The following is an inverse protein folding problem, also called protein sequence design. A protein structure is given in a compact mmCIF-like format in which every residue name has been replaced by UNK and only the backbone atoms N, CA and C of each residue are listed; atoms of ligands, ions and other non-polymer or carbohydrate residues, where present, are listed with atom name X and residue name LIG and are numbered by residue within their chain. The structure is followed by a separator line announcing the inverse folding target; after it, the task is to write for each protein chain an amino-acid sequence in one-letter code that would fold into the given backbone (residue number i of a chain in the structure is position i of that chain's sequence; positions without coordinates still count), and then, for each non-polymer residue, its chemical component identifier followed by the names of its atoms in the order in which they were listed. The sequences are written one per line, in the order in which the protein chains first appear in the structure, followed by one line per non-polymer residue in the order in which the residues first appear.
data_IF_383767284914
#
_entry.id   IF_383767284914
#
_cell.length_a   1.000
_cell.length_b   1.000
_cell.length_c   1.000
_cell.angle_alpha   90.00
_cell.angle_beta   90.00
_cell.angle_gamma   90.00
#
_symmetry.space_group_name_H-M   'P 1'
#
loop_
_entity.id
_entity.type
_entity.pdbx_description
1 polymer ?
#
# COMPACT_ATOMS: atom_id res chain seq x y z
N UNK A 1 0.80 -7.09 29.73
CA UNK A 1 1.04 -8.05 28.74
C UNK A 1 0.54 -9.19 28.81
N UNK A 2 -0.56 -9.44 27.55
CA UNK A 2 -0.75 -10.61 26.97
C UNK A 2 0.20 -12.17 27.02
N UNK A 3 -0.69 -13.72 27.69
CA UNK A 3 0.19 -14.23 27.88
C UNK A 3 -0.29 -15.21 27.35
N UNK A 4 0.41 -16.41 26.94
CA UNK A 4 -0.19 -17.61 26.79
C UNK A 4 -1.01 -18.39 27.55
N UNK A 5 -1.82 -19.24 27.71
CA UNK A 5 -3.03 -19.53 28.54
C UNK A 5 -4.08 -18.71 28.92
N UNK A 6 -4.41 -17.36 28.75
CA UNK A 6 -4.45 -16.21 28.99
C UNK A 6 -5.86 -16.10 28.65
N UNK A 7 -6.91 -16.12 28.95
CA UNK A 7 -8.78 -16.13 28.25
C UNK A 7 -8.81 -14.53 28.44
N UNK A 8 -9.44 -14.42 26.47
CA UNK A 8 -9.55 -12.97 26.23
C UNK A 8 -11.12 -13.18 26.39
N UNK A 9 -11.75 -12.11 26.88
CA UNK A 9 -13.59 -12.00 26.31
C UNK A 9 -13.99 -13.27 26.97
N UNK A 10 -13.18 -14.30 28.15
CA UNK A 10 -13.85 -15.01 28.44
C UNK A 10 -14.20 -16.27 27.52
N UNK A 11 -13.80 -16.32 26.42
CA UNK A 11 -14.13 -17.17 25.41
C UNK A 11 -12.66 -17.49 24.39
N UNK A 12 -11.86 -16.88 24.21
CA UNK A 12 -10.41 -16.97 23.48
C UNK A 12 -9.29 -17.07 24.20
N UNK A 13 -8.87 -18.62 24.38
CA UNK A 13 -7.67 -19.18 25.06
C UNK A 13 -6.92 -18.99 24.14
N UNK A 14 -6.00 -17.89 24.58
CA UNK A 14 -4.32 -17.65 24.01
C UNK A 14 -3.49 -18.68 23.81
N UNK A 15 -3.13 -19.17 22.83
CA UNK A 15 -1.96 -20.13 22.68
C UNK A 15 -0.39 -19.51 22.51
N UNK A 16 -0.17 -19.36 21.17
CA UNK A 16 0.75 -18.25 20.54
C UNK A 16 1.11 -17.19 20.11
N UNK A 17 1.64 -16.72 20.39
CA UNK A 17 2.24 -15.26 19.87
C UNK A 17 2.54 -16.07 18.00
N UNK A 18 1.47 -15.02 16.84
CA UNK A 18 1.97 -15.52 15.66
C UNK A 18 3.24 -14.60 14.98
N UNK A 19 2.31 -13.00 15.54
CA UNK A 19 3.16 -11.71 15.08
C UNK A 19 3.13 -10.66 15.50
N UNK A 20 3.50 -9.48 15.96
CA UNK A 20 3.72 -8.45 16.29
C UNK A 20 3.97 -7.08 15.20
N UNK A 21 2.72 -6.53 15.10
CA UNK A 21 3.07 -5.18 14.26
C UNK A 21 3.18 -3.96 14.91
N UNK A 22 2.96 -2.84 14.10
CA UNK A 22 2.74 -1.46 14.21
C UNK A 22 1.28 -1.44 15.24
N UNK A 23 -0.11 -2.09 14.70
CA UNK A 23 -1.21 -1.59 15.57
C UNK A 23 -1.87 -2.75 16.61
N UNK A 24 -0.58 -3.56 16.80
CA UNK A 24 -1.10 -4.72 17.58
C UNK A 24 -0.40 -5.72 17.71
N UNK A 25 -0.74 -7.07 18.53
CA UNK A 25 -0.48 -8.48 18.10
C UNK A 25 -1.14 -9.41 17.50
N UNK A 26 -0.97 -10.65 16.78
CA UNK A 26 -1.47 -11.93 16.32
C UNK A 26 -1.40 -12.74 17.14
N UNK A 27 -2.23 -13.72 17.55
CA UNK A 27 -2.27 -14.54 18.17
C UNK A 27 -3.05 -15.88 17.68
N UNK A 28 -2.52 -17.20 18.11
CA UNK A 28 -3.35 -18.35 17.61
C UNK A 28 -3.85 -18.58 18.66
N UNK A 29 -4.93 -19.02 19.10
CA UNK A 29 -6.34 -19.39 19.88
C UNK A 29 -7.05 -19.99 19.81
N UNK A 30 -7.56 -20.76 21.27
CA UNK A 30 -8.30 -21.88 21.03
C UNK A 30 -9.78 -20.94 21.47
N UNK A 31 -11.01 -21.17 20.45
CA UNK A 31 -12.48 -20.84 20.42
C UNK A 31 -13.19 -21.59 21.26
N UNK A 32 -13.61 -21.53 22.79
CA UNK A 32 -13.86 -22.22 23.85
C UNK A 32 -15.18 -22.93 24.07
N UNK A 33 -16.12 -21.90 22.43
CA UNK A 33 -17.33 -21.92 22.80
C UNK A 33 -17.40 -23.16 21.17
N UNK A 34 -16.89 -22.63 20.12
CA UNK A 34 -17.08 -23.01 18.81
C UNK A 34 -16.18 -24.55 18.72
N UNK A 35 -15.04 -24.88 19.77
CA UNK A 35 -14.00 -25.97 19.73
C UNK A 35 -13.25 -25.57 18.64
N UNK A 36 -12.41 -24.65 17.86
CA UNK A 36 -12.02 -24.71 16.74
C UNK A 36 -10.56 -23.60 16.99
N UNK A 37 -9.80 -23.49 16.07
CA UNK A 37 -8.75 -22.88 16.10
C UNK A 37 -8.87 -21.70 15.26
N UNK A 38 -8.38 -20.44 15.87
CA UNK A 38 -8.73 -18.91 15.09
C UNK A 38 -7.46 -18.42 15.03
N UNK A 39 -7.25 -17.43 14.74
CA UNK A 39 -6.25 -16.55 14.70
C UNK A 39 -6.77 -14.99 15.32
N UNK A 40 -6.31 -14.61 16.77
CA UNK A 40 -6.91 -13.07 17.20
C UNK A 40 -6.19 -12.18 17.10
N UNK A 41 -6.43 -11.10 16.46
CA UNK A 41 -5.70 -9.59 16.47
C UNK A 41 -6.15 -8.99 17.45
N UNK A 42 -4.89 -8.79 18.05
CA UNK A 42 -5.45 -7.89 19.23
C UNK A 42 -4.95 -6.32 19.02
N UNK A 43 -5.08 -5.47 19.37
CA UNK A 43 -5.02 -3.95 18.58
C UNK A 43 -4.26 -3.94 19.82
N UNK A 44 -3.37 -2.77 19.93
CA UNK A 44 -2.47 -1.90 21.01
C UNK A 44 -3.55 -0.73 21.75
N UNK A 45 -3.09 -0.67 23.29
CA UNK A 45 -4.05 -0.05 23.81
C UNK A 45 -4.00 1.40 23.20
N UNK A 46 -3.65 2.03 22.59
CA UNK A 46 -3.00 3.54 22.34
C UNK A 46 -4.45 3.81 21.63
N UNK A 47 -4.38 3.09 20.84
CA UNK A 47 -5.24 2.80 19.52
C UNK A 47 -6.89 2.30 20.08
N UNK A 48 -7.29 1.54 21.17
CA UNK A 48 -8.06 0.87 21.25
C UNK A 48 -8.33 2.22 22.23
N UNK A 49 -8.31 3.21 22.77
CA UNK A 49 -8.39 4.89 23.45
C UNK A 49 -9.12 5.65 22.49
N UNK A 50 -8.96 4.97 21.22
CA UNK A 50 -9.19 6.33 20.04
C UNK A 50 -10.50 6.11 19.30
N UNK A 51 -11.49 6.11 19.98
CA UNK A 51 -12.84 5.69 19.57
C UNK A 51 -13.55 6.17 17.91
N UNK A 52 -12.52 7.27 17.10
CA UNK A 52 -12.87 7.42 15.88
C UNK A 52 -12.24 6.35 15.24
N UNK A 53 -10.91 5.90 15.89
CA UNK A 53 -10.19 4.73 14.99
C UNK A 53 -11.12 3.32 15.36
N UNK A 54 -11.64 2.98 16.48
CA UNK A 54 -12.92 1.66 17.06
C UNK A 54 -13.44 1.84 15.94
N UNK A 55 -14.32 2.99 15.84
CA UNK A 55 -15.67 3.59 15.34
C UNK A 55 -15.17 2.68 13.29
N UNK A 56 -14.15 3.13 13.04
CA UNK A 56 -13.61 2.51 11.41
C UNK A 56 -13.38 1.28 11.81
N UNK A 57 -12.33 1.19 12.89
CA UNK A 57 -12.36 -0.57 12.89
C UNK A 57 -13.14 -1.02 12.73
N UNK A 58 -14.45 -0.99 13.24
CA UNK A 58 -15.55 -1.68 13.95
C UNK A 58 -16.06 -2.25 12.47
N UNK A 59 -16.31 -0.52 11.81
CA UNK A 59 -17.00 -0.66 10.40
C UNK A 59 -16.65 -1.26 9.57
N UNK A 60 -15.09 -1.54 9.12
CA UNK A 60 -14.41 -2.24 8.20
C UNK A 60 -14.41 -3.75 8.75
N UNK A 61 -14.28 -4.24 10.08
CA UNK A 61 -14.46 -5.52 10.69
C UNK A 61 -15.80 -6.36 10.21
N UNK A 62 -17.07 -5.59 9.90
CA UNK A 62 -18.18 -5.60 9.46
C UNK A 62 -18.66 -6.01 8.13
N UNK A 63 -17.65 -5.10 7.57
CA UNK A 63 -17.73 -5.14 6.05
C UNK A 63 -16.98 -6.37 5.31
N UNK A 64 -15.69 -6.43 5.99
CA UNK A 64 -14.75 -7.73 6.01
C UNK A 64 -15.41 -9.23 6.06
N UNK A 65 -16.28 -8.95 7.43
CA UNK A 65 -17.07 -10.31 7.68
C UNK A 65 -18.20 -10.46 6.63
N UNK A 66 -18.57 -9.95 5.84
CA UNK A 66 -19.61 -10.08 4.92
C UNK A 66 -18.64 -10.91 3.47
N UNK A 67 -17.54 -10.44 3.51
CA UNK A 67 -16.77 -11.52 2.57
C UNK A 67 -16.84 -12.82 2.56
N UNK A 68 -17.07 -13.45 1.23
CA UNK A 68 -17.09 -14.94 1.67
C UNK A 68 -16.40 -15.78 0.12
N UNK A 69 -14.99 -16.02 0.25
CA UNK A 69 -14.55 -16.17 -0.72
C UNK A 69 -13.27 -17.14 -0.38
N UNK A 70 -12.44 -18.42 -0.81
CA UNK A 70 -11.58 -18.94 -0.61
C UNK A 70 -10.07 -18.46 -0.70
N UNK A 71 -10.13 -17.41 -1.46
CA UNK A 71 -8.88 -16.52 -1.43
C UNK A 71 -8.97 -15.50 0.12
N UNK A 72 -9.42 -15.26 0.57
CA UNK A 72 -9.71 -14.44 1.89
C UNK A 72 -9.72 -15.08 3.16
N UNK A 73 -8.89 -14.15 3.90
CA UNK A 73 -8.97 -15.19 5.49
C UNK A 73 -10.82 -14.61 5.87
N UNK A 74 -11.40 -15.73 6.18
CA UNK A 74 -12.77 -15.01 7.20
C UNK A 74 -12.75 -14.74 8.43
N UNK A 75 -13.39 -13.39 8.55
CA UNK A 75 -13.48 -12.98 9.74
C UNK A 75 -14.36 -13.12 10.82
N UNK A 76 -14.68 -13.93 11.91
CA UNK A 76 -15.36 -14.42 12.75
C UNK A 76 -16.13 -13.91 14.02
N UNK A 77 -15.37 -13.09 13.88
CA UNK A 77 -15.82 -12.27 15.56
C UNK A 77 -14.84 -10.71 15.63
N UNK A 78 -15.60 -10.02 16.28
CA UNK A 78 -14.85 -8.80 16.71
C UNK A 78 -15.47 -8.48 18.35
N UNK A 79 -14.52 -8.20 18.97
CA UNK A 79 -14.73 -7.11 20.34
C UNK A 79 -14.35 -6.56 21.10
N UNK A 80 -14.32 -5.55 22.23
CA UNK A 80 -14.05 -5.19 22.78
C UNK A 80 -14.06 -5.46 24.34
N UNK A 81 -12.89 -5.49 25.08
CA UNK A 81 -12.96 -6.20 26.91
C UNK A 81 -11.83 -5.77 27.41
N UNK A 82 -11.76 -5.62 28.42
CA UNK A 82 -10.44 -5.32 29.60
C UNK A 82 -8.98 -5.87 28.82
N UNK A 83 -8.20 -5.81 29.30
CA UNK A 83 -6.80 -6.33 28.78
C UNK A 83 -6.49 -7.14 30.26
N UNK A 84 -6.73 -6.62 31.13
CA UNK A 84 -6.84 -7.73 32.36
C UNK A 84 -7.97 -7.57 33.34
N UNK A 85 -8.82 -8.37 33.79
CA UNK A 85 -10.32 -8.37 34.57
C UNK A 85 -9.47 -7.28 35.78
N UNK A 86 -10.47 -6.04 35.82
CA UNK A 86 -10.12 -5.06 36.62
C UNK A 86 -8.62 -3.87 36.42
N UNK A 87 -8.18 -3.79 34.89
CA UNK A 87 -7.22 -3.27 34.62
C UNK A 87 -7.97 -1.44 34.58
N UNK A 88 -8.57 -1.53 33.65
CA UNK A 88 -9.32 -0.46 33.57
C UNK A 88 -8.84 -0.42 32.03
N UNK A 89 -8.23 -0.93 31.48
CA UNK A 89 -7.39 -0.71 30.29
C UNK A 89 -7.84 -1.60 29.33
N UNK A 90 -9.03 -0.72 27.87
CA UNK A 90 -9.65 -1.75 26.99
C UNK A 90 -9.18 -1.73 26.31
N UNK A 91 -8.84 -3.11 25.53
CA UNK A 91 -8.61 -3.60 24.41
C UNK A 91 -9.56 -4.10 22.76
N UNK A 92 -9.42 -3.58 21.73
CA UNK A 92 -10.30 -4.17 20.74
C UNK A 92 -9.40 -5.20 20.38
N UNK A 93 -10.27 -6.27 19.49
CA UNK A 93 -9.58 -7.91 19.02
C UNK A 93 -10.49 -7.76 18.14
N UNK A 94 -9.76 -8.87 17.04
CA UNK A 94 -10.73 -9.10 15.68
C UNK A 94 -10.18 -10.60 15.42
N UNK A 95 -11.46 -11.20 15.60
CA UNK A 95 -10.91 -13.00 15.53
C UNK A 95 -11.24 -13.50 13.99
N UNK A 96 -10.46 -14.02 13.29
CA UNK A 96 -10.24 -14.47 11.77
C UNK A 96 -9.63 -15.71 11.83
N UNK A 97 -10.40 -16.63 11.02
CA UNK A 97 -9.43 -17.78 10.26
C UNK A 97 -7.68 -17.72 10.44
N UNK A 98 -7.49 -18.99 10.85
CA UNK A 98 -6.21 -19.13 11.16
C UNK A 98 -6.07 -20.11 9.99
N UNK A 99 -5.19 -19.49 9.07
CA UNK A 99 -4.56 -20.11 8.26
C UNK A 99 -3.40 -21.03 8.16
N UNK A 100 -3.57 -22.14 7.44
CA UNK A 100 -1.96 -22.84 7.73
C UNK A 100 -1.81 -22.74 6.45
N UNK A 101 -0.57 -21.72 6.68
CA UNK A 101 0.25 -20.97 5.22
C UNK A 101 1.23 -20.11 6.05
N UNK A 102 2.30 -20.04 5.44
CA UNK A 102 3.10 -19.19 5.14
C UNK A 102 3.01 -17.89 4.80
N UNK A 103 3.79 -16.89 5.10
CA UNK A 103 3.09 -15.22 4.59
C UNK A 103 4.68 -15.12 3.38
N UNK A 104 4.17 -14.90 2.78
CA UNK A 104 5.10 -14.57 0.61
C UNK A 104 6.09 -13.75 1.27
N UNK A 105 5.78 -13.07 2.18
CA UNK A 105 7.11 -12.30 2.61
C UNK A 105 8.70 -13.07 3.46
N UNK A 106 8.23 -14.11 3.83
CA UNK A 106 8.53 -15.59 4.64
C UNK A 106 9.73 -16.28 4.04
N UNK A 107 8.38 -16.51 2.66
CA UNK A 107 9.28 -17.32 1.23
C UNK A 107 9.56 -16.64 0.55
N UNK A 108 9.85 -15.37 0.14
CA UNK A 108 11.08 -13.98 -0.26
C UNK A 108 11.87 -14.02 0.25
N UNK A 109 12.21 -13.57 1.97
CA UNK A 109 13.17 -14.13 2.57
C UNK A 109 14.08 -15.29 2.70
N UNK A 110 13.03 -16.65 2.09
CA UNK A 110 14.22 -17.92 1.95
C UNK A 110 14.64 -17.83 0.84
N UNK A 111 13.73 -17.82 -0.07
CA UNK A 111 14.23 -18.14 -1.26
C UNK A 111 14.63 -17.32 -2.50
N UNK A 112 14.68 -16.10 -1.82
CA UNK A 112 14.74 -14.57 -2.48
C UNK A 112 13.71 -14.10 -3.96
N UNK A 113 14.18 -15.78 -4.96
CA UNK A 113 13.04 -15.21 -6.24
C UNK A 113 12.26 -15.98 -6.51
N UNK A 114 11.03 -16.15 -7.04
CA UNK A 114 10.18 -17.30 -7.34
C UNK A 114 9.98 -17.29 -8.90
N UNK A 115 9.98 -18.70 -9.15
CA UNK A 115 9.72 -19.27 -10.52
C UNK A 115 8.69 -17.87 -11.17
N UNK A 116 8.80 -17.80 -12.54
CA UNK A 116 7.46 -17.38 -13.13
C UNK A 116 6.15 -17.44 -13.06
N UNK A 117 6.44 -18.68 -12.82
CA UNK A 117 5.09 -20.00 -12.99
C UNK A 117 4.12 -19.64 -11.78
N UNK A 118 5.04 -19.88 -10.79
CA UNK A 118 4.76 -19.84 -9.27
C UNK A 118 4.08 -17.98 -8.76
N UNK A 119 5.15 -17.65 -9.25
CA UNK A 119 4.68 -15.72 -9.74
C UNK A 119 3.56 -15.50 -9.89
N UNK A 120 3.36 -15.81 -11.50
CA UNK A 120 1.72 -15.76 -11.85
C UNK A 120 1.17 -16.29 -11.33
N UNK A 121 0.88 -17.60 -11.04
CA UNK A 121 -0.10 -18.73 -9.99
C UNK A 121 -0.95 -17.83 -8.92
N UNK A 122 0.38 -16.97 -7.81
CA UNK A 122 -0.12 -16.02 -6.66
C UNK A 122 -1.16 -14.91 -6.97
N UNK A 123 -0.54 -14.60 -7.88
CA UNK A 123 -0.53 -13.37 -8.61
C UNK A 123 -2.40 -12.85 -8.95
N UNK A 124 -2.51 -14.25 -9.60
CA UNK A 124 -3.95 -14.65 -10.58
C UNK A 124 -4.63 -14.73 -9.20
N UNK A 125 -4.77 -15.97 -8.29
CA UNK A 125 -5.37 -15.89 -6.76
C UNK A 125 -5.56 -14.95 -6.08
N UNK A 126 -4.58 -14.47 -5.72
CA UNK A 126 -4.18 -12.78 -5.42
C UNK A 126 -5.41 -11.79 -5.66
N UNK A 127 -4.96 -11.71 -7.10
CA UNK A 127 -5.90 -10.70 -8.25
C UNK A 127 -7.74 -11.20 -7.80
N UNK A 128 -8.30 -12.81 -7.58
CA UNK A 128 -9.41 -13.12 -8.10
C UNK A 128 -9.98 -12.92 -6.09
N UNK A 129 -9.04 -13.22 -5.68
CA UNK A 129 -9.77 -12.60 -3.89
C UNK A 129 -9.38 -11.61 -3.94
N UNK A 130 -9.20 -10.20 -4.13
CA UNK A 130 -9.10 -8.83 -4.16
C UNK A 130 -10.27 -8.18 -5.45
N UNK A 131 -10.82 -9.35 -6.40
CA UNK A 131 -12.08 -8.94 -7.20
C UNK A 131 -13.10 -9.20 -6.30
N UNK A 132 -13.54 -10.49 -5.76
CA UNK A 132 -14.31 -10.77 -4.38
C UNK A 132 -14.41 -9.43 -3.46
N UNK A 133 -13.61 -8.62 -2.77
CA UNK A 133 -13.66 -7.71 -2.03
C UNK A 133 -13.99 -6.58 -2.66
N UNK A 134 -14.01 -6.05 -3.92
CA UNK A 134 -13.54 -5.23 -5.00
C UNK A 134 -15.34 -4.78 -5.19
N UNK A 135 -16.16 -6.05 -5.69
CA UNK A 135 -17.32 -6.28 -6.68
C UNK A 135 -18.18 -5.75 -4.83
N UNK A 136 -17.69 -5.57 -3.95
CA UNK A 136 -18.33 -5.24 -2.66
C UNK A 136 -17.94 -4.09 -2.07
N UNK A 137 -17.41 -2.96 -3.09
CA UNK A 137 -16.72 -1.83 -2.44
C UNK A 137 -15.45 -1.67 -1.86
N UNK A 138 -15.27 -3.08 -1.73
CA UNK A 138 -14.06 -2.71 -0.31
C UNK A 138 -12.89 -2.94 -1.28
N UNK A 139 -11.74 -1.80 -0.29
CA UNK A 139 -10.19 -1.91 -1.44
C UNK A 139 -9.34 -2.08 0.09
N UNK A 140 -8.19 -3.37 -0.61
CA UNK A 140 -7.88 -4.22 0.30
C UNK A 140 -6.33 -2.68 1.34
N UNK A 141 -6.28 -1.84 -0.11
CA UNK A 141 -5.12 -0.61 0.83
C UNK A 141 -4.00 -1.54 1.37
N UNK A 142 -3.68 -2.81 1.70
CA UNK A 142 -2.32 -2.62 2.55
C UNK A 142 -1.99 -4.49 2.12
N UNK A 143 -1.79 -4.01 0.31
CA UNK A 143 -1.29 -5.57 -0.41
C UNK A 143 -0.35 -5.32 -0.33
N UNK A 144 0.54 -6.78 0.35
CA UNK A 144 2.08 -6.86 0.39
C UNK A 144 2.16 -8.10 0.70
N UNK A 145 3.54 -8.45 0.59
CA UNK A 145 4.53 -10.19 0.70
C UNK A 145 3.63 -10.65 2.27
N UNK A 146 3.47 -9.78 3.25
CA UNK A 146 3.01 -10.17 4.32
C UNK A 146 1.49 -10.36 4.71
N UNK A 147 0.67 -9.89 3.91
CA UNK A 147 -0.42 -10.19 4.19
C UNK A 147 -1.30 -11.12 2.68
N UNK A 148 -0.37 -12.01 2.22
CA UNK A 148 -0.26 -12.72 1.21
C UNK A 148 0.17 -13.87 1.98
N UNK A 149 -0.60 -15.23 2.42
CA UNK A 149 -0.64 -16.67 3.02
C UNK A 149 -0.79 -17.46 1.88
N UNK A 150 0.37 -18.03 1.84
CA UNK A 150 0.79 -19.42 1.09
C UNK A 150 0.76 -20.39 1.48
N UNK A 151 -0.46 -21.74 1.24
CA UNK A 151 -0.27 -22.86 1.85
C UNK A 151 0.64 -23.86 1.24
N UNK A 152 1.12 -24.70 1.65
CA UNK A 152 1.87 -25.88 1.29
C UNK A 152 1.64 -26.87 -0.09
N UNK A 153 0.25 -26.53 -0.48
CA UNK A 153 -0.42 -26.60 -1.58
C UNK A 153 -0.38 -25.80 -2.62
N UNK A 154 -0.50 -24.64 -2.25
CA UNK A 154 0.10 -23.07 -3.25
C UNK A 154 -1.45 -22.56 -3.35
N UNK A 155 -2.57 -22.86 -2.24
CA UNK A 155 -3.83 -21.97 -2.36
C UNK A 155 -3.10 -20.67 -1.15
N UNK A 156 -3.60 -19.78 -1.91
CA UNK A 156 -3.62 -17.92 -1.58
C UNK A 156 -4.50 -17.80 -1.12
N UNK A 157 -4.40 -17.13 0.42
CA UNK A 157 -5.20 -16.11 1.12
C UNK A 157 -4.79 -14.87 1.30
N UNK A 158 -5.55 -13.71 1.14
CA UNK A 158 -5.07 -12.36 1.53
C UNK A 158 -6.00 -12.30 3.10
N UNK A 159 -5.03 -11.67 4.16
CA UNK A 159 -5.09 -11.26 5.40
C UNK A 159 -5.37 -9.75 5.34
N UNK A 160 -5.87 -9.52 6.70
CA UNK A 160 -5.68 -7.63 6.98
C UNK A 160 -6.20 -6.55 5.93
N UNK A 161 -7.03 -7.13 5.47
CA UNK A 161 -7.80 -5.86 4.67
C UNK A 161 -7.71 -4.95 5.51
N UNK A 162 -7.32 -3.52 5.39
CA UNK A 162 -6.78 -2.65 5.70
C UNK A 162 -7.76 -1.44 6.79
N UNK A 163 -8.01 -2.36 7.82
CA UNK A 163 -9.15 -2.19 8.79
C UNK A 163 -8.47 -0.62 9.71
N UNK A 164 -7.26 -0.33 9.66
CA UNK A 164 -6.83 0.48 10.07
C UNK A 164 -6.26 1.79 9.81
N UNK A 165 -6.17 1.57 8.15
CA UNK A 165 -5.62 2.49 7.45
C UNK A 165 -6.41 3.77 6.68
N UNK A 166 -7.92 3.29 7.10
CA UNK A 166 -8.47 5.26 6.47
C UNK A 166 -8.38 6.18 7.88
N UNK A 167 -7.35 5.79 8.89
CA UNK A 167 -7.13 7.20 9.75
C UNK A 167 -5.91 7.71 9.21
N UNK A 168 -4.79 6.90 8.79
CA UNK A 168 -3.78 7.62 8.04
C UNK A 168 -3.67 8.20 6.75
N UNK A 169 -4.86 8.60 6.46
CA UNK A 169 -4.84 9.59 5.56
C UNK A 169 -4.11 11.01 5.56
N UNK A 170 -3.22 11.42 6.31
CA UNK A 170 -2.21 11.76 6.22
C UNK A 170 -1.15 11.65 5.20
N UNK A 171 -0.72 12.50 4.33
CA UNK A 171 -0.04 12.22 3.02
C UNK A 171 1.34 11.54 3.75
N UNK A 172 2.32 10.79 3.71
CA UNK A 172 3.51 10.60 4.20
C UNK A 172 4.36 11.53 4.95
N UNK A 173 3.87 12.84 4.31
CA UNK A 173 5.23 13.59 4.79
C UNK A 173 4.87 14.31 6.19
N UNK A 174 3.21 13.81 6.66
CA UNK A 174 3.05 14.37 7.49
C UNK A 174 3.43 13.48 9.25
N UNK A 175 3.16 12.79 9.15
CA UNK A 175 3.68 11.93 10.41
C UNK A 175 4.93 11.35 10.28
N UNK A 176 5.78 10.74 9.96
CA UNK A 176 7.30 10.52 9.72
C UNK A 176 7.04 8.68 10.57
N UNK A 177 6.13 8.17 10.59
CA UNK A 177 5.55 6.69 10.99
C UNK A 177 5.32 5.75 10.20
N UNK A 178 5.85 5.90 8.75
CA UNK A 178 5.38 4.67 8.04
C UNK A 178 6.70 4.16 8.13
N UNK A 179 6.78 2.99 8.96
CA UNK A 179 7.59 1.72 9.25
C UNK A 179 6.91 0.66 8.09
N UNK A 180 7.91 0.36 7.08
CA UNK A 180 7.69 -0.79 6.47
C UNK A 180 6.06 -0.81 5.39
N UNK A 181 5.46 -0.19 5.17
CA UNK A 181 4.51 -0.06 4.25
C UNK A 181 4.38 0.93 3.11
N UNK A 182 5.33 1.76 3.26
CA UNK A 182 5.95 2.20 2.06
C UNK A 182 6.79 2.00 0.81
N UNK A 183 7.09 0.51 1.11
CA UNK A 183 7.85 -0.18 -0.33
C UNK A 183 6.53 -0.77 -1.53
N UNK A 184 5.33 -0.40 -0.70
CA UNK A 184 4.33 -1.24 -1.88
C UNK A 184 2.86 -0.22 -1.93
N UNK A 185 3.13 1.33 -1.62
CA UNK A 185 2.23 1.70 -1.40
C UNK A 185 1.77 2.46 -3.07
N UNK A 186 0.71 2.26 -3.51
CA UNK A 186 0.39 2.91 -4.58
C UNK A 186 0.03 4.69 -4.61
N UNK A 187 1.20 5.22 -5.83
CA UNK A 187 1.14 6.37 -6.24
C UNK A 187 0.09 7.37 -5.38
N UNK A 188 -1.28 7.42 -6.04
CA UNK A 188 -2.06 7.93 -5.20
C UNK A 188 -2.35 7.88 -4.03
N UNK A 189 -2.16 7.00 -3.05
CA UNK A 189 -1.86 6.55 -2.04
C UNK A 189 -1.29 7.37 -0.97
N UNK A 190 0.49 7.74 -1.87
CA UNK A 190 0.96 8.21 -1.32
C UNK A 190 1.22 9.98 -1.56
N UNK A 191 0.33 10.11 -2.64
CA UNK A 191 0.34 11.38 -2.57
C UNK A 191 -1.45 11.86 -1.42
N UNK A 192 -1.61 10.98 -0.54
CA UNK A 192 -2.73 10.83 0.03
C UNK A 192 -4.12 11.30 -0.38
N UNK A 193 -4.39 10.84 -1.44
CA UNK A 193 -5.96 10.30 -2.35
C UNK A 193 -6.54 9.22 -1.45
N UNK A 194 -7.91 8.83 -1.83
CA UNK A 194 -8.26 7.72 -1.33
C UNK A 194 -7.32 6.64 -2.38
N UNK A 195 -7.70 5.24 -1.59
CA UNK A 195 -7.06 3.93 -2.62
C UNK A 195 -8.72 3.56 -3.26
N UNK A 196 -8.30 3.39 -4.17
CA UNK A 196 -9.24 2.70 -5.29
C UNK A 196 -8.44 1.13 -5.66
N UNK A 197 -9.85 0.63 -6.27
CA UNK A 197 -9.46 -1.07 -6.60
C UNK A 197 -8.11 -0.79 -7.50
N UNK A 198 -7.89 -0.29 -8.37
CA UNK A 198 -6.54 -0.19 -9.37
C UNK A 198 -5.04 0.36 -8.58
N UNK A 199 -5.65 0.67 -7.29
CA UNK A 199 -4.34 0.73 -6.09
C UNK A 199 -4.16 -0.48 -5.47
N UNK A 200 -4.77 -2.12 -5.30
CA UNK A 200 -4.16 -2.89 -4.29
C UNK A 200 -3.78 -3.22 -5.74
N UNK A 201 -4.11 -3.24 -7.20
CA UNK A 201 -4.03 -3.96 -8.37
C UNK A 201 -2.46 -3.55 -8.46
N UNK A 202 -1.86 -1.87 -8.46
CA UNK A 202 -0.23 -1.79 -8.29
C UNK A 202 0.50 -2.41 -7.08
N UNK A 203 -0.37 -2.52 -6.16
CA UNK A 203 0.69 -2.81 -4.74
C UNK A 203 0.59 -4.64 -5.36
N UNK A 204 -0.02 -5.37 -5.21
CA UNK A 204 -0.23 -6.29 -6.09
C UNK A 204 1.68 -6.85 -7.24
N UNK A 205 1.06 -5.59 -8.18
CA UNK A 205 2.40 -5.92 -9.20
C UNK A 205 3.39 -5.31 -8.75
N UNK A 206 3.56 -5.10 -7.66
CA UNK A 206 5.26 -4.79 -6.36
C UNK A 206 5.26 -5.75 -6.16
N UNK A 207 4.09 -6.59 -5.25
CA UNK A 207 5.30 -7.91 -4.58
C UNK A 207 5.60 -8.93 -6.09
N UNK A 208 4.58 -8.95 -6.63
CA UNK A 208 5.10 -9.76 -8.48
C UNK A 208 6.50 -9.22 -8.92
N UNK A 209 6.55 -8.09 -8.86
CA UNK A 209 8.06 -7.87 -9.30
C UNK A 209 9.14 -7.97 -8.30
N UNK A 210 8.87 -8.21 -7.30
CA UNK A 210 9.33 -8.37 -6.03
C UNK A 210 10.00 -10.14 -5.88
N UNK A 211 9.20 -10.57 -6.41
CA UNK A 211 9.00 -12.40 -6.40
C UNK A 211 9.56 -12.37 -7.65
N UNK A 212 10.17 -11.76 -9.22
CA UNK A 212 10.86 -12.25 -10.16
C UNK A 212 12.18 -11.45 -9.62
N UNK A 213 12.08 -10.31 -9.11
CA UNK A 213 13.21 -9.96 -9.36
C UNK A 213 13.95 -10.20 -8.28
N UNK A 214 13.52 -10.46 -7.18
CA UNK A 214 14.14 -11.05 -5.61
C UNK A 214 14.73 -9.55 -4.83
N UNK A 215 14.01 -8.69 -5.01
CA UNK A 215 14.48 -7.33 -4.72
C UNK A 215 13.01 -6.65 -4.94
N UNK A 216 12.19 -5.41 -4.33
CA UNK A 216 11.58 -4.52 -4.39
C UNK A 216 12.24 -3.41 -5.49
N UNK A 217 11.25 -3.02 -6.05
CA UNK A 217 11.73 -1.77 -7.64
C UNK A 217 12.47 -0.66 -6.99
N UNK A 218 11.66 -0.33 -5.40
CA UNK A 218 12.63 0.60 -5.22
C UNK A 218 12.83 0.56 -3.33
N UNK A 219 13.63 1.32 -3.62
CA UNK A 219 14.95 0.74 -1.87
C UNK A 219 15.05 2.08 -1.66
N UNK A 220 15.19 2.57 -0.21
CA UNK A 220 15.92 3.75 0.38
C UNK A 220 15.96 3.52 1.48
N UNK A 221 16.86 3.98 2.44
CA UNK A 221 16.50 3.82 4.05
C UNK A 221 15.06 4.75 4.45
N UNK A 222 14.69 5.91 3.84
CA UNK A 222 13.71 6.59 4.02
C UNK A 222 12.55 6.64 3.52
N UNK A 223 11.22 5.71 4.87
CA UNK A 223 10.41 5.37 3.80
C UNK A 223 9.76 6.43 3.34
N UNK A 224 9.31 7.88 3.19
CA UNK A 224 9.11 9.28 2.21
C UNK A 224 10.12 8.89 1.26
N UNK A 225 11.11 8.98 1.20
CA UNK A 225 11.57 8.72 -0.05
C UNK A 225 11.30 7.52 -1.13
N UNK A 226 11.07 6.19 -0.56
CA UNK A 226 10.66 4.91 -1.21
C UNK A 226 9.08 5.46 -2.17
N UNK A 227 8.46 6.45 -1.15
CA UNK A 227 7.12 7.03 -1.51
C UNK A 227 7.10 7.78 -2.37
N UNK A 228 8.26 8.49 -2.69
CA UNK A 228 8.32 9.48 -3.34
C UNK A 228 8.77 8.78 -4.60
N UNK A 229 9.69 7.54 -4.62
CA UNK A 229 9.95 6.97 -5.53
C UNK A 229 8.43 6.34 -6.91
N UNK A 230 7.69 5.86 -5.82
CA UNK A 230 6.53 5.42 -6.34
C UNK A 230 5.77 6.53 -7.04
N UNK A 231 5.71 7.58 -6.87
CA UNK A 231 4.95 8.72 -7.27
C UNK A 231 5.75 9.03 -8.64
N UNK A 232 7.63 9.22 -8.49
CA UNK A 232 7.65 10.12 -9.73
C UNK A 232 8.57 9.12 -10.65
N UNK A 233 9.27 7.34 -9.94
CA UNK A 233 10.26 7.17 -10.83
C UNK A 233 10.07 5.67 -11.47
N UNK A 234 10.49 5.59 -13.05
CA UNK A 234 9.64 4.46 -13.09
C UNK A 234 10.49 2.90 -12.38
N UNK A 235 10.01 2.00 -12.12
CA UNK A 235 10.17 0.30 -12.10
C UNK A 235 11.85 0.26 -12.52
N UNK A 236 12.91 -0.19 -12.20
CA UNK A 236 13.87 -0.67 -13.05
C UNK A 236 13.27 -1.57 -13.92
N UNK A 237 13.61 -2.13 -15.26
CA UNK A 237 13.60 -3.57 -15.58
C UNK A 237 13.50 -5.05 -15.15
N UNK A 238 12.40 -5.54 -14.99
CA UNK A 238 12.99 -7.02 -14.91
C UNK A 238 14.22 -7.29 -15.62
N UNK A 239 14.67 -8.85 -14.35
CA UNK A 239 15.96 -9.40 -14.94
C UNK A 239 15.62 -10.18 -16.42
N UNK A 240 16.90 -9.98 -17.45
CA UNK A 240 16.43 -11.05 -18.87
C UNK A 240 15.95 -12.22 -18.51
N UNK A 241 16.58 -13.10 -17.62
CA UNK A 241 15.76 -14.72 -17.88
C UNK A 241 14.34 -14.20 -17.28
N UNK A 242 13.61 -13.52 -16.78
CA UNK A 242 11.99 -13.71 -16.62
C UNK A 242 11.01 -13.45 -18.08
N UNK A 243 9.96 -14.41 -17.98
CA UNK A 243 9.75 -14.39 -19.27
C UNK A 243 8.79 -13.19 -19.94
N UNK A 244 8.68 -12.73 -21.19
CA UNK A 244 8.45 -11.58 -21.65
C UNK A 244 6.57 -11.23 -21.45
N UNK A 245 6.11 -12.44 -21.14
CA UNK A 245 4.34 -12.08 -21.00
C UNK A 245 4.68 -11.93 -18.93
N UNK A 246 5.14 -12.51 -18.40
CA UNK A 246 5.27 -11.88 -17.10
C UNK A 246 5.76 -10.85 -16.58
N UNK A 247 6.72 -10.32 -17.65
CA UNK A 247 7.52 -8.78 -17.43
C UNK A 247 6.38 -7.96 -17.78
N UNK A 248 5.62 -8.06 -18.73
CA UNK A 248 4.35 -7.55 -19.72
C UNK A 248 3.27 -7.17 -18.47
N UNK A 249 3.18 -8.30 -18.01
CA UNK A 249 1.98 -8.18 -16.61
C UNK A 249 2.40 -6.86 -16.02
N UNK A 250 3.73 -6.82 -15.39
CA UNK A 250 4.22 -5.90 -14.33
C UNK A 250 4.23 -4.73 -14.62
N UNK A 251 4.96 -4.44 -16.11
CA UNK A 251 5.18 -3.23 -16.54
C UNK A 251 3.70 -2.74 -16.86
N UNK A 252 2.62 -3.24 -17.36
CA UNK A 252 1.20 -2.71 -17.76
C UNK A 252 0.67 -1.98 -16.04
N UNK A 253 1.04 -2.69 -15.71
CA UNK A 253 0.39 -2.27 -14.00
C UNK A 253 0.90 -1.40 -12.86
N UNK A 254 2.46 -1.41 -13.68
CA UNK A 254 3.31 -0.36 -12.63
C UNK A 254 3.17 0.89 -12.93
N UNK A 255 2.33 1.65 -13.84
CA UNK A 255 1.62 2.57 -14.67
C UNK A 255 1.73 3.54 -13.12
N UNK A 256 2.03 5.00 -13.89
CA UNK A 256 1.77 6.07 -12.60
C UNK A 256 0.18 6.56 -12.16
N UNK A 257 -0.20 6.71 -13.12
CA UNK A 257 -1.94 6.97 -13.45
C UNK A 257 -2.42 5.63 -13.41
N UNK A 258 -3.38 5.74 -11.83
CA UNK A 258 -4.52 4.37 -11.86
C UNK A 258 -5.24 4.04 -13.10
N UNK A 259 -5.43 5.12 -13.82
CA UNK A 259 -6.94 4.85 -14.91
C UNK A 259 -6.33 4.12 -16.09
N UNK A 260 -4.74 4.21 -16.51
CA UNK A 260 -4.28 3.55 -17.09
C UNK A 260 -3.73 1.83 -17.09
N UNK A 261 -3.78 1.38 -15.34
CA UNK A 261 -3.85 0.04 -15.01
C UNK A 261 -5.19 -0.65 -15.35
N UNK A 262 -4.81 -2.15 -14.96
CA UNK A 262 -5.94 -3.08 -14.82
C UNK A 262 -7.09 -2.17 -13.74
N UNK A 263 -8.11 -2.38 -13.55
CA UNK A 263 -9.24 -1.32 -13.08
C UNK A 263 -9.31 -2.52 -11.59
N UNK A 264 -9.39 -3.34 -11.67
CA UNK A 264 -9.60 -3.78 -10.38
C UNK A 264 -8.89 -5.67 -10.39
N UNK A 265 -9.17 -6.30 -9.36
CA UNK A 265 -8.39 -7.15 -9.00
C UNK A 265 -9.20 -8.20 -10.17
N UNK A 266 -10.21 -8.79 -10.68
CA UNK A 266 -10.39 -9.46 -11.73
C UNK A 266 -9.94 -9.49 -13.06
N UNK A 267 -10.40 -7.83 -13.65
CA UNK A 267 -9.43 -7.95 -14.36
C UNK A 267 -7.82 -8.15 -14.85
N UNK A 268 -6.83 -7.62 -13.37
CA UNK A 268 -5.28 -8.49 -13.63
C UNK A 268 -5.59 -9.53 -13.53
N UNK A 269 -6.39 -10.06 -12.94
CA UNK A 269 -6.07 -11.71 -12.68
C UNK A 269 -6.53 -12.67 -13.96
N UNK A 270 -7.84 -11.65 -14.79
CA UNK A 270 -7.80 -12.53 -16.26
C UNK A 270 -6.54 -12.03 -17.15
N UNK A 271 -5.84 -10.98 -17.31
CA UNK A 271 -4.69 -10.64 -18.01
C UNK A 271 -3.76 -11.89 -17.42
N UNK A 272 -3.68 -12.14 -15.99
CA UNK A 272 -2.44 -12.85 -15.33
C UNK A 272 -2.98 -14.30 -15.77
N UNK A 273 -4.17 -14.84 -16.34
CA UNK A 273 -4.93 -15.81 -16.47
C UNK A 273 -3.67 -16.12 -17.93
N UNK A 274 -4.54 -15.27 -19.07
CA UNK A 274 -4.05 -14.89 -20.15
C UNK A 274 -2.87 -15.25 -20.81
N UNK A 275 -1.46 -14.86 -19.86
CA UNK A 275 -0.32 -14.55 -20.13
C UNK A 275 0.03 -16.19 -19.48
N UNK A 276 -0.33 -16.63 -18.72
CA UNK A 276 -0.10 -18.35 -18.04
C UNK A 276 -0.86 -19.06 -18.97
N UNK A 277 -1.41 -18.59 -20.04
CA UNK A 277 -2.11 -19.74 -21.23
C UNK A 277 -1.34 -19.43 -22.62
N UNK A 278 -0.07 -18.33 -22.12
CA UNK A 278 0.67 -18.29 -23.45
C UNK A 278 0.03 -17.26 -24.31
N UNK A 279 -1.26 -16.69 -24.34
CA UNK A 279 -2.35 -15.99 -24.79
C UNK A 279 -1.66 -14.34 -24.51
N UNK A 280 -2.07 -13.68 -26.00
CA UNK A 280 -0.89 -12.40 -25.78
C UNK A 280 -1.87 -11.43 -24.79
N UNK A 281 -1.01 -10.34 -23.65
CA UNK A 281 -1.65 -9.48 -23.16
C UNK A 281 -3.08 -8.94 -23.24
N UNK A 282 -3.68 -8.99 -22.72
CA UNK A 282 -5.01 -7.95 -22.28
C UNK A 282 -4.56 -6.90 -22.13
N UNK A 283 -4.85 -5.64 -23.14
CA UNK A 283 -4.74 -4.51 -22.46
C UNK A 283 -5.87 -3.77 -21.38
N UNK A 284 -5.18 -2.93 -20.40
CA UNK A 284 -6.08 -2.74 -19.32
C UNK A 284 -7.07 -1.92 -19.78
N UNK A 285 -8.31 -2.33 -19.17
CA UNK A 285 -9.68 -1.97 -20.05
C UNK A 285 -10.29 0.08 -20.05
N UNK A 286 -8.91 1.07 -19.34
CA UNK A 286 -8.84 2.43 -18.91
C UNK A 286 -8.16 3.00 -20.34
N UNK A 287 -7.16 1.64 -20.42
CA UNK A 287 -6.26 2.56 -21.77
C UNK A 287 -7.24 2.42 -22.74
N UNK A 288 -8.07 1.50 -23.01
CA UNK A 288 -9.07 0.90 -23.99
C UNK A 288 -10.11 2.48 -24.00
N UNK A 289 -10.61 2.11 -22.85
CA UNK A 289 -11.68 4.01 -23.23
C UNK A 289 -11.17 5.11 -23.02
N UNK A 290 -9.44 5.13 -22.95
CA UNK A 290 -9.34 6.42 -23.23
C UNK A 290 -8.55 6.54 -24.89
N UNK A 291 -8.93 5.71 -25.70
CA UNK A 291 -8.69 5.88 -26.77
C UNK A 291 -7.50 5.63 -27.70
N UNK A 292 -6.36 5.28 -26.90
CA UNK A 292 -5.14 5.12 -26.65
C UNK A 292 -4.68 3.70 -27.74
N UNK A 293 -5.62 2.40 -28.14
CA UNK A 293 -5.78 1.84 -29.05
C UNK A 293 -5.91 2.59 -30.60
N UNK A 294 -5.01 3.27 -31.02
CA UNK A 294 -4.98 3.42 -32.26
C UNK A 294 -5.20 1.71 -33.25
N UNK A 295 -6.28 2.34 -33.96
CA UNK A 295 -6.39 1.36 -35.22
C UNK A 295 -5.19 1.24 -35.54
N UNK A 296 -4.94 -0.07 -36.14
CA UNK A 296 -3.79 -0.38 -36.87
C UNK A 296 -4.14 0.61 -38.53
N UNK A 297 -3.48 1.31 -38.61
CA UNK A 297 -3.11 2.14 -39.74
C UNK A 297 -2.96 1.07 -40.94
N UNK A 298 -4.28 0.75 -41.48
CA UNK A 298 -3.80 0.02 -42.98
C UNK A 298 -3.25 1.00 -43.71
N UNK A 299 -1.76 0.73 -44.39
CA UNK A 299 -1.43 1.20 -45.26
C UNK A 299 -2.06 1.35 -46.78
N UNK A 300 -3.16 0.61 -47.20
CA UNK A 300 -3.74 0.52 -48.48
C UNK A 300 -5.26 1.23 -48.37
N UNK A 301 -5.76 1.62 -47.59
CA UNK A 301 -6.82 2.61 -47.52
C UNK A 301 -6.76 3.89 -48.53
N UNK A 302 -6.83 3.49 -49.58
CA UNK A 302 -7.53 4.20 -50.89
C UNK A 302 -8.51 5.71 -50.34
N UNK A 303 -8.37 6.61 -50.51
CA UNK A 303 -9.84 7.38 -50.24
C UNK A 303 -10.69 7.04 -51.27
N UNK A 304 -11.56 7.14 -51.26
CA UNK A 304 -12.74 6.68 -51.84
C UNK A 304 -13.19 7.66 -52.81
N UNK A 305 -12.71 7.09 -53.86
CA UNK A 305 -12.92 7.96 -55.37
C UNK A 305 -14.71 8.24 -55.36
N UNK A 306 -14.97 9.79 -55.08
CA UNK A 306 -16.34 10.25 -55.52
C UNK A 306 -16.91 9.76 -56.80
N UNK A 307 -17.45 8.90 -56.21
CA UNK A 307 -18.32 8.44 -58.30
C UNK A 307 -19.63 9.56 -58.82
N UNK A 308 -18.66 10.00 -59.64
CA UNK A 308 -19.08 11.15 -60.58
C UNK A 308 -20.29 10.05 -61.23
N UNK A 309 -21.85 10.59 -60.74
CA UNK A 309 -23.09 10.16 -61.07
C UNK A 309 -23.01 11.24 -62.48
N UNK A 310 -22.92 10.49 -63.94
CA UNK A 310 -22.92 11.25 -64.75
C UNK A 310 -24.51 11.27 -64.89
N UNK A 311 -25.21 12.22 -64.88
CA UNK A 311 -26.71 12.52 -65.02
C UNK A 311 -26.90 12.66 -66.77
N UNK A 312 -27.65 11.70 -67.15
CA UNK A 312 -28.30 11.96 -68.60
C UNK A 312 -29.94 13.16 -68.75
N UNK A 313 -29.76 13.89 -69.58
CA UNK A 313 -30.60 14.63 -69.67
C UNK A 313 -32.31 14.15 -70.47
N UNK A 314 -32.71 14.41 -70.19
CA UNK A 314 -34.11 13.88 -70.56
C UNK A 314 -35.19 15.19 -70.70
N UNK A 315 -35.86 15.54 -71.76
CA UNK A 315 -36.59 16.89 -72.16
C UNK A 315 -37.48 17.26 -71.42
N UNK A 316 -37.78 18.24 -70.61
CA UNK A 316 -39.34 18.61 -70.05
C UNK A 316 -40.19 19.40 -70.86
N UNK A 317 -41.46 19.26 -71.51
CA UNK A 317 -42.07 20.32 -72.21
C UNK A 317 -42.72 21.70 -71.04
N UNK A 318 -42.34 22.83 -71.57
CA UNK A 318 -42.73 24.44 -71.24
C UNK A 318 -44.13 24.29 -70.79
N UNK A 319 -44.13 25.28 -69.99
CA UNK A 319 -45.53 26.28 -69.51
C UNK A 319 -44.96 27.59 -68.49
N UNK A 320 -45.08 28.41 -68.73
CA UNK A 320 -44.89 29.55 -68.32
C UNK A 320 -45.14 30.32 -67.10
N UNK A 321 -43.85 31.49 -66.86
CA UNK A 321 -43.51 32.40 -65.56
C UNK A 321 -44.49 33.43 -65.39
N UNK A 322 -44.13 33.16 -64.27
CA UNK A 322 -44.93 34.37 -62.98
C UNK A 322 -43.63 34.66 -61.89
N UNK A 323 -43.69 36.32 -61.97
CA UNK A 323 -42.20 36.87 -61.23
C UNK A 323 -42.89 36.84 -59.48
N UNK A 324 -42.12 36.16 -58.78
CA UNK A 324 -42.64 36.26 -57.06
C UNK A 324 -41.55 35.88 -56.55
N UNK A 325 -40.81 36.46 -55.85
CA UNK A 325 -40.05 36.82 -54.29
C UNK A 325 -38.81 35.63 -54.50
N UNK A 326 -37.58 36.60 -54.19
CA UNK A 326 -36.54 35.99 -53.73
C UNK A 326 -36.41 35.63 -52.12
N UNK A 327 -35.76 34.52 -51.15
CA UNK A 327 -35.38 34.49 -49.98
C UNK A 327 -34.73 35.24 -49.92
N UNK A 328 -33.98 35.81 -48.99
CA UNK A 328 -33.21 35.88 -48.18
C UNK A 328 -32.45 35.30 -47.82
N UNK A 329 -30.80 34.93 -47.94
CA UNK A 329 -30.15 34.13 -47.37
C UNK A 329 -29.65 34.89 -46.68
N UNK A 330 -30.48 34.93 -44.85
CA UNK A 330 -29.10 35.27 -43.54
C UNK A 330 -27.64 34.46 -43.93
N UNK A 331 -26.38 35.32 -43.60
CA UNK A 331 -25.45 34.36 -42.88
C UNK A 331 -25.08 33.27 -41.64
N UNK A 332 -24.97 32.54 -41.98
CA UNK A 332 -24.73 31.49 -40.36
C UNK A 332 -23.80 31.94 -39.74
N UNK A 333 -23.25 32.07 -39.08
CA UNK A 333 -22.31 32.73 -37.95
C UNK A 333 -21.27 31.53 -37.32
N UNK A 334 -19.98 31.38 -37.70
CA UNK A 334 -19.39 30.50 -37.37
C UNK A 334 -19.27 29.68 -36.07
N UNK A 335 -19.54 28.29 -35.70
CA UNK A 335 -19.24 28.12 -33.86
C UNK A 335 -18.41 28.85 -32.99
N UNK A 336 -18.53 29.40 -32.15
CA UNK A 336 -17.69 29.98 -31.17
C UNK A 336 -17.01 29.07 -30.48
N UNK A 337 -15.70 29.38 -30.66
CA UNK A 337 -14.23 28.47 -29.78
C UNK A 337 -14.45 28.86 -28.53
N UNK A 338 -14.58 28.07 -28.13
CA UNK A 338 -14.47 27.95 -26.27
C UNK A 338 -13.09 28.87 -26.11
N UNK A 339 -12.87 30.10 -25.24
CA UNK A 339 -11.95 30.15 -24.66
C UNK A 339 -11.67 29.92 -23.44
N UNK A 340 -10.61 29.14 -23.18
CA UNK A 340 -10.06 28.25 -21.81
C UNK A 340 -10.36 29.88 -20.66
N UNK A 341 -11.17 29.94 -19.93
CA UNK A 341 -11.45 30.99 -18.96
C UNK A 341 -10.08 30.63 -18.08
N UNK A 342 -9.34 31.60 -17.85
CA UNK A 342 -8.32 31.72 -16.96
C UNK A 342 -8.87 32.44 -15.71
N UNK A 343 -9.19 31.27 -14.46
CA UNK A 343 -9.37 31.97 -13.34
C UNK A 343 -7.90 32.63 -12.99
N UNK A 344 -8.36 33.94 -12.45
CA UNK A 344 -7.91 35.12 -11.84
C UNK A 344 -8.21 34.37 -10.33
N UNK A 345 -6.99 34.36 -9.63
CA UNK A 345 -6.63 33.87 -8.45
C UNK A 345 -6.95 34.74 -7.51
N UNK A 346 -8.37 34.91 -6.66
CA UNK A 346 -8.77 35.83 -6.11
C UNK A 346 -7.55 36.71 -5.21
N UNK A 347 -7.47 38.40 -5.18
CA UNK A 347 -6.25 38.81 -4.71
C UNK A 347 -6.50 38.67 -3.15
N UNK A 348 -7.06 38.38 -2.49
CA UNK A 348 -7.21 37.90 -1.46
C UNK A 348 -6.57 36.55 -0.45
N UNK A 349 -6.40 35.64 -1.80
CA UNK A 349 -5.46 34.54 -1.31
C UNK A 349 -3.96 35.29 -0.87
N UNK A 350 -3.52 36.08 -1.96
CA UNK A 350 -1.69 36.48 -1.89
C UNK A 350 -1.69 37.05 -0.34
N UNK A 351 -2.90 37.65 -0.13
CA UNK A 351 -2.53 38.91 1.03
C UNK A 351 -2.70 37.65 1.75
N UNK A 352 -3.64 36.51 1.95
CA UNK A 352 -3.39 35.57 3.09
C UNK A 352 -2.32 35.10 3.31
N UNK A 353 -1.45 34.53 2.12
CA UNK A 353 0.01 33.94 2.13
C UNK A 353 1.05 35.14 2.73
N UNK A 354 0.80 36.23 2.42
CA UNK A 354 1.89 37.54 2.66
C UNK A 354 1.60 37.45 4.25
N UNK A 355 0.26 37.44 4.48
CA UNK A 355 0.32 37.71 6.11
C UNK A 355 0.96 36.21 7.00
N UNK A 356 0.54 35.15 6.57
CA UNK A 356 0.86 33.99 7.16
C UNK A 356 2.73 33.84 6.72
N UNK A 357 3.38 34.57 6.05
CA UNK A 357 5.27 34.48 5.81
C UNK A 357 5.24 35.81 7.07
N UNK A 358 4.34 37.18 7.03
CA UNK A 358 5.13 37.61 7.79
C UNK A 358 4.94 37.27 9.43
N UNK A 359 3.78 36.64 9.68
CA UNK A 359 3.59 36.24 11.24
C UNK A 359 4.45 34.71 11.62
N UNK A 360 5.34 34.16 10.19
CA UNK A 360 6.97 33.66 10.73
C UNK A 360 7.72 34.32 10.62
N UNK A 361 7.59 35.13 10.56
CA UNK A 361 8.76 36.14 10.12
C UNK A 361 8.87 36.51 11.52
N UNK A 362 8.00 37.09 12.21
CA UNK A 362 8.10 37.91 13.78
C UNK A 362 7.79 36.54 14.82
N UNK A 363 7.70 35.21 14.30
CA UNK A 363 8.18 34.47 15.72
C UNK A 363 9.39 34.22 15.41
N UNK A 364 9.97 33.92 14.28
CA UNK A 364 11.31 33.62 14.35
C UNK A 364 12.29 34.72 14.73
N UNK A 365 11.63 35.79 14.45
CA UNK A 365 12.43 37.23 15.17
C UNK A 365 12.50 36.85 16.93
N UNK A 366 10.66 36.77 17.35
CA UNK A 366 10.80 36.90 18.84
C UNK A 366 11.50 35.63 19.59
N UNK A 367 11.57 34.51 18.63
CA UNK A 367 12.32 33.18 19.30
C UNK A 367 13.89 33.95 19.46
N UNK A 368 14.52 34.24 18.55
CA UNK A 368 15.88 34.92 18.60
C UNK A 368 16.01 36.38 19.92
N UNK A 369 14.90 37.01 19.59
CA UNK A 369 15.44 38.10 20.46
C UNK A 369 15.50 37.33 22.25
N UNK A 370 14.25 36.58 22.45
CA UNK A 370 13.72 36.00 23.82
C UNK A 370 15.43 34.69 24.34
N UNK A 371 16.11 34.09 23.29
CA UNK A 371 16.74 33.15 23.24
C UNK A 371 18.43 34.29 23.10
N UNK A 372 18.34 35.78 22.69
CA UNK A 372 19.86 36.28 22.75
C UNK A 372 20.04 36.48 23.82
N UNK A 373 19.09 37.09 25.27
CA UNK A 373 19.30 37.52 26.17
C UNK A 373 20.00 36.85 27.73
N UNK A 374 20.51 35.86 27.60
CA UNK A 374 21.09 35.02 28.22
C UNK A 374 22.40 34.39 28.48
N UNK A 375 23.14 35.34 27.85
CA UNK A 375 24.56 35.53 27.11
C UNK A 375 25.10 37.02 28.15
N UNK A 376 25.04 37.24 29.09
CA UNK A 376 25.97 38.48 29.99
C UNK A 376 25.89 38.75 31.15
N UNK A 377 26.72 38.59 31.86
CA UNK A 377 27.40 39.03 33.17
C UNK A 377 27.62 38.01 33.88
N UNK A 378 29.18 37.70 34.18
CA UNK A 378 29.83 37.52 34.99
C UNK A 378 31.83 37.21 35.39
N UNK A 379 32.18 38.28 35.05
CA UNK A 379 34.07 38.17 34.79
C UNK A 379 34.47 38.12 36.34
N UNK A 380 35.97 37.43 36.70
CA UNK A 380 36.23 36.97 37.44
C UNK A 380 37.11 37.90 38.63
N UNK A 381 36.85 36.96 39.50
CA UNK A 381 37.37 37.40 40.87
C UNK A 381 38.71 35.74 41.18
N UNK A 382 39.51 36.40 41.11
CA UNK A 382 40.99 35.55 41.59
C UNK A 382 40.41 35.71 42.96
N UNK A 383 41.42 33.98 43.14
CA UNK A 383 41.95 33.81 44.42
C UNK A 383 42.93 32.24 44.28
N UNK A 384 44.01 32.62 44.77
CA UNK A 384 44.83 31.00 44.73
C UNK A 384 44.95 30.29 46.05
N UNK A 385 46.08 29.73 46.61
CA UNK A 385 45.82 28.63 47.06
C UNK A 385 46.20 28.25 48.23
N UNK A 386 45.63 27.11 48.18
CA UNK A 386 45.97 26.05 49.52
C UNK A 386 45.49 24.52 49.63
N UNK A 387 46.33 23.78 49.05
CA UNK A 387 47.29 23.06 50.13
C UNK A 387 46.87 21.61 50.64
N UNK A 388 47.22 20.71 50.55
CA UNK A 388 47.02 19.46 51.20
C UNK A 388 46.61 18.39 50.30
N UNK A 389 47.73 17.46 50.50
CA UNK A 389 48.14 16.27 50.89
C UNK A 389 46.74 14.98 50.84
N UNK A 390 47.95 14.52 49.86
CA UNK A 390 47.21 12.50 49.88
C UNK A 390 47.88 12.08 50.71
N UNK A 391 47.21 11.03 50.99
CA UNK A 391 48.13 9.73 51.18
C UNK A 391 47.85 8.29 50.40
N UNK A 392 49.02 7.96 50.08
CA UNK A 392 49.34 6.32 48.99
C UNK A 392 49.29 5.64 50.35
N UNK A 393 49.01 4.59 50.17
CA UNK A 393 49.25 2.80 50.69
C UNK A 393 48.43 1.93 49.86
N UNK A 394 48.88 0.56 49.51
CA UNK A 394 49.86 0.54 49.33
C UNK A 394 49.98 -1.07 48.91
N UNK A 395 50.52 -1.41 47.99
CA UNK A 395 50.59 -3.10 47.55
C UNK A 395 50.53 -3.93 48.30
N UNK A 396 49.92 -5.65 48.13
CA UNK A 396 50.45 -6.27 48.61
C UNK A 396 50.40 -7.23 47.58
N UNK A 397 51.27 -8.11 47.22
CA UNK A 397 51.08 -9.48 45.98
C UNK A 397 51.07 -10.86 46.83
N UNK A 398 50.08 -11.61 45.92
CA UNK A 398 51.50 -13.07 46.50
C UNK A 398 49.83 -13.75 46.20
N UNK A 399 49.99 -15.07 44.98
CA UNK A 399 50.76 -16.24 44.46
C UNK A 399 50.28 -17.25 44.92
N UNK A 400 50.53 -18.04 43.78
CA UNK A 400 50.35 -19.41 43.87
C UNK A 400 49.61 -20.58 43.46
N UNK A 401 49.78 -21.39 42.58
CA UNK A 401 49.21 -22.83 42.75
C UNK A 401 47.94 -23.35 42.26
N UNK A 402 47.74 -24.15 40.84
CA UNK A 402 48.52 -24.86 41.09
C UNK A 402 47.59 -26.39 40.70
N UNK A 403 47.20 -27.08 39.74
CA UNK A 403 46.89 -28.55 39.75
C UNK A 403 45.61 -28.96 38.66
N UNK A 404 45.99 -29.08 37.20
CA UNK A 404 45.97 -31.25 37.04
C UNK A 404 45.16 -31.68 37.07
N UNK A 405 44.06 -31.52 35.95
CA UNK A 405 43.84 -33.15 35.93
C UNK A 405 42.53 -33.65 35.72
N UNK A 406 42.37 -34.17 34.16
CA UNK A 406 41.95 -35.75 34.23
C UNK A 406 40.67 -35.61 32.92
N UNK A 407 40.60 -36.06 32.05
CA UNK A 407 39.77 -36.45 31.05
C UNK A 407 38.99 -37.37 31.74
N UNK A 408 37.70 -38.19 31.07
CA UNK A 408 36.93 -39.46 31.16
C UNK A 408 35.93 -38.97 29.68
N UNK A 409 35.77 -39.59 28.64
CA UNK A 409 35.35 -40.33 27.96
C UNK A 409 33.88 -40.69 28.20
N UNK A 410 33.23 -40.49 26.97
CA UNK A 410 31.56 -41.33 26.31
C UNK A 410 31.57 -42.72 27.02
N UNK A 411 30.43 -42.99 26.53
CA UNK A 411 30.16 -43.74 25.08
C UNK A 411 28.85 -43.63 24.84
N UNK A 412 28.61 -43.68 23.48
CA UNK A 412 27.28 -43.81 22.59
C UNK A 412 26.93 -45.26 23.38
N UNK A 413 25.53 -45.05 23.16
CA UNK A 413 24.66 -46.15 22.68
C UNK A 413 23.49 -45.76 21.87
N UNK A 414 23.03 -46.23 20.81
CA UNK A 414 21.50 -46.63 20.28
C UNK A 414 21.33 -47.77 20.14
N UNK A 415 20.16 -48.54 19.96
CA UNK A 415 19.50 -48.33 19.19
C UNK A 415 18.17 -48.82 20.15
N UNK A 416 17.02 -48.70 19.75
CA UNK A 416 16.07 -49.11 18.77
C UNK A 416 14.30 -48.61 18.22
#
# INVERSE_FOLDING_TARGET
MLSSGQLLAQRYRLAGRIAVGGMGEVWEASDTRLDRTVAVKILKAELSGDAEFLHRFRTEARTTASLNHHGIAAVHDYGETEATEGSGESIAYLVMELVEGEPLAAILARQRRLSPERTLDILEQAGRALQAAHGRGLVHRDVKPGNILVSPEGVVKLTDFGIAKAADAAPVTRSGMVMGTAHYIAPEQALGHDAEPASDVYSLAVCGYECLAGHRPFLSEHAVSVAMMHIRDFAPPLPPDVPPGARAVIEATLVKDPRQRYANGGEFAGAVAAVRAGHPLPPPSGLAAAGYLTHPVHPNAHPPQAASMAMSPHPVPGGPVGPGSQPSLSPVAPPGGVRPSRRRTPAWTLLAVALVLLLTVAAIVLVLTLWGDDGGAGGPADRGPAGGSWPNTGMHTSGGGGGQGMMSTLPMENPQ
#
